data_IF_774340776388
#
_entry.id   IF_774340776388
#
_cell.length_a   1.000
_cell.length_b   1.000
_cell.length_c   1.000
_cell.angle_alpha   90.00
_cell.angle_beta   90.00
_cell.angle_gamma   90.00
#
_symmetry.space_group_name_H-M   'P 1'
#
loop_
_entity.id
_entity.type
_entity.pdbx_description
1 polymer ?
#
# COMPACT_ATOMS: atom_id res chain seq x y z
N UNK A 1 -27.73 -24.26 -30.90
CA UNK A 1 -29.34 -24.24 -30.70
C UNK A 1 -28.93 -23.53 -29.25
N UNK A 2 -28.95 -22.66 -28.48
CA UNK A 2 -30.00 -21.92 -28.47
C UNK A 2 -30.40 -21.73 -26.41
N UNK A 3 -30.37 -20.77 -25.92
CA UNK A 3 -30.74 -20.60 -24.69
C UNK A 3 -31.59 -21.11 -23.30
N UNK A 4 -31.26 -21.40 -22.46
CA UNK A 4 -32.02 -20.07 -21.46
C UNK A 4 -31.02 -19.71 -20.37
N UNK A 5 -31.03 -18.32 -20.24
CA UNK A 5 -32.06 -17.44 -19.30
C UNK A 5 -32.75 -18.27 -17.87
N UNK A 6 -31.71 -17.18 -16.97
CA UNK A 6 -32.57 -17.17 -15.66
C UNK A 6 -32.26 -16.59 -14.22
N UNK A 7 -31.98 -15.56 -14.14
CA UNK A 7 -32.08 -14.72 -13.19
C UNK A 7 -30.85 -14.09 -12.26
N UNK A 8 -30.07 -13.68 -12.11
CA UNK A 8 -29.84 -13.35 -10.61
C UNK A 8 -29.34 -11.42 -11.09
N UNK A 9 -30.35 -10.66 -10.12
CA UNK A 9 -30.16 -9.51 -9.40
C UNK A 9 -29.32 -8.46 -10.15
N UNK A 10 -29.90 -7.40 -10.67
CA UNK A 10 -29.02 -6.23 -10.80
C UNK A 10 -29.14 -5.55 -8.93
N UNK A 11 -28.13 -5.88 -8.88
CA UNK A 11 -27.51 -5.16 -7.87
C UNK A 11 -26.88 -4.37 -9.29
N UNK A 12 -27.44 -3.39 -8.91
CA UNK A 12 -26.27 -1.94 -9.38
C UNK A 12 -25.45 -1.60 -8.56
N UNK A 13 -24.33 -2.87 -8.68
CA UNK A 13 -22.61 -2.17 -8.45
C UNK A 13 -22.49 -0.66 -9.23
N UNK A 14 -23.04 0.22 -9.14
CA UNK A 14 -22.60 1.19 -9.53
C UNK A 14 -20.91 0.65 -9.89
N UNK A 15 -20.67 0.39 -11.15
CA UNK A 15 -19.17 -0.02 -11.76
C UNK A 15 -18.23 1.30 -11.59
N UNK A 16 -17.62 1.01 -10.12
CA UNK A 16 -16.50 2.04 -9.81
C UNK A 16 -15.93 2.66 -11.16
N UNK A 17 -15.98 3.89 -11.53
CA UNK A 17 -14.83 3.92 -12.31
C UNK A 17 -13.47 4.04 -12.19
N UNK A 18 -12.88 3.71 -13.28
CA UNK A 18 -11.80 2.87 -13.13
C UNK A 18 -10.56 3.46 -14.48
N UNK A 19 -9.28 3.37 -14.23
CA UNK A 19 -8.96 4.01 -14.99
C UNK A 19 -8.53 3.52 -16.60
N UNK A 20 -9.02 1.96 -16.57
CA UNK A 20 -8.81 1.40 -18.02
C UNK A 20 -9.92 1.28 -18.59
N UNK A 21 -11.30 1.67 -18.29
CA UNK A 21 -12.40 1.74 -18.63
C UNK A 21 -12.60 3.08 -19.04
N UNK A 22 -12.05 4.18 -18.79
CA UNK A 22 -12.07 5.37 -19.00
C UNK A 22 -11.13 5.91 -20.08
N UNK A 23 -9.92 5.35 -20.01
CA UNK A 23 -8.68 4.74 -21.32
C UNK A 23 -9.96 4.22 -22.61
N UNK A 24 -10.67 2.91 -22.54
CA UNK A 24 -11.02 2.30 -23.64
C UNK A 24 -12.10 2.75 -23.78
N UNK A 25 -13.00 3.56 -23.12
CA UNK A 25 -13.94 4.49 -23.59
C UNK A 25 -13.69 5.75 -24.78
N UNK A 26 -12.13 6.46 -24.22
CA UNK A 26 -11.74 7.45 -24.88
C UNK A 26 -10.93 6.93 -26.57
N UNK A 27 -10.47 5.88 -26.05
CA UNK A 27 -9.77 4.98 -27.49
C UNK A 27 -11.15 4.85 -28.57
N UNK A 28 -12.23 4.51 -27.98
CA UNK A 28 -13.52 3.62 -28.64
C UNK A 28 -14.00 5.56 -29.52
N UNK A 29 -13.71 6.34 -28.61
CA UNK A 29 -14.51 8.25 -29.00
C UNK A 29 -15.45 7.75 -28.20
N UNK A 30 -16.19 7.44 -27.20
CA UNK A 30 -17.21 7.62 -26.55
C UNK A 30 -16.36 8.88 -25.40
N UNK A 31 -16.27 9.99 -26.03
CA UNK A 31 -15.87 10.77 -24.92
C UNK A 31 -16.53 11.77 -23.83
N UNK A 32 -17.97 11.16 -24.31
CA UNK A 32 -18.53 11.95 -22.91
C UNK A 32 -18.48 10.36 -22.05
N UNK A 33 -18.14 9.49 -22.19
CA UNK A 33 -18.11 8.32 -20.82
C UNK A 33 -16.54 8.28 -20.22
N UNK A 34 -15.60 8.89 -21.23
CA UNK A 34 -14.29 8.87 -20.73
C UNK A 34 -14.35 10.22 -19.79
N UNK A 35 -14.85 11.21 -20.10
CA UNK A 35 -14.59 12.72 -19.33
C UNK A 35 -15.30 11.93 -18.02
N UNK A 36 -16.44 11.60 -18.40
CA UNK A 36 -17.22 11.30 -16.62
C UNK A 36 -16.49 10.60 -15.63
N UNK A 37 -15.64 8.97 -16.08
CA UNK A 37 -14.57 7.98 -15.36
C UNK A 37 -13.41 9.03 -15.22
N UNK A 38 -13.21 10.01 -16.22
CA UNK A 38 -11.30 10.61 -15.91
C UNK A 38 -12.45 11.22 -14.52
N UNK A 39 -13.41 11.81 -14.65
CA UNK A 39 -13.48 13.06 -13.54
C UNK A 39 -13.97 12.46 -12.38
N UNK A 40 -14.46 11.32 -12.35
CA UNK A 40 -14.74 10.27 -10.76
C UNK A 40 -13.40 9.45 -10.43
N UNK A 41 -12.45 9.92 -11.17
CA UNK A 41 -11.03 9.79 -10.74
C UNK A 41 -10.02 10.65 -9.75
N UNK A 42 -10.54 12.35 -10.32
CA UNK A 42 -10.26 13.22 -9.71
C UNK A 42 -9.76 13.36 -8.13
N UNK A 43 -11.06 12.83 -7.39
CA UNK A 43 -10.87 12.74 -5.97
C UNK A 43 -10.12 11.97 -5.48
N UNK A 44 -9.44 10.88 -6.04
CA UNK A 44 -8.59 9.74 -6.06
C UNK A 44 -6.96 10.67 -5.99
N UNK A 45 -7.12 11.35 -6.46
CA UNK A 45 -6.03 11.99 -6.81
C UNK A 45 -5.10 11.48 -7.79
N UNK A 46 -5.88 11.05 -8.93
CA UNK A 46 -5.26 10.68 -9.85
C UNK A 46 -4.96 11.58 -10.97
N UNK A 47 -3.29 11.78 -11.29
CA UNK A 47 -2.83 12.64 -12.08
C UNK A 47 -2.66 12.21 -13.47
N UNK A 48 -3.04 10.41 -13.79
CA UNK A 48 -3.43 10.44 -15.21
C UNK A 48 -4.80 10.61 -15.77
N UNK A 49 -5.67 10.73 -14.76
CA UNK A 49 -7.37 11.34 -14.95
C UNK A 49 -7.03 13.00 -15.45
N UNK A 50 -6.13 13.13 -14.42
CA UNK A 50 -6.10 15.15 -14.91
C UNK A 50 -5.45 15.19 -16.08
N UNK A 51 -4.54 14.48 -16.23
CA UNK A 51 -3.97 14.88 -17.40
C UNK A 51 -4.65 14.55 -18.63
N UNK A 52 -5.71 13.28 -18.89
CA UNK A 52 -6.11 12.95 -19.75
C UNK A 52 -7.47 14.16 -20.15
N UNK A 53 -8.20 14.26 -18.94
CA UNK A 53 -9.30 15.85 -19.37
C UNK A 53 -8.31 17.23 -19.80
N UNK A 54 -7.05 17.26 -18.98
CA UNK A 54 -6.10 18.21 -19.86
C UNK A 54 -6.21 17.92 -21.59
N UNK A 55 -5.77 16.54 -22.04
CA UNK A 55 -5.28 16.52 -23.53
C UNK A 55 -6.94 16.81 -24.10
N UNK A 56 -8.18 15.99 -23.31
CA UNK A 56 -9.51 16.01 -24.24
C UNK A 56 -9.70 17.99 -24.80
N UNK A 57 -9.66 18.60 -23.09
CA UNK A 57 -10.12 20.08 -23.14
C UNK A 57 -9.23 20.73 -24.36
N UNK A 58 -7.42 20.40 -24.18
CA UNK A 58 -6.77 20.89 -25.40
C UNK A 58 -7.08 20.32 -26.64
N UNK A 59 -7.49 19.48 -27.00
CA UNK A 59 -7.55 19.03 -28.61
C UNK A 59 -9.19 19.19 -28.81
N UNK A 60 -10.16 19.24 -27.99
CA UNK A 60 -11.64 19.52 -28.22
C UNK A 60 -12.04 18.71 -28.26
N UNK A 61 -11.76 16.98 -27.57
CA UNK A 61 -12.27 15.69 -27.63
C UNK A 61 -13.69 15.75 -27.12
N UNK A 62 -14.67 15.61 -27.87
CA UNK A 62 -15.87 15.66 -26.42
C UNK A 62 -16.71 16.47 -26.32
N UNK A 63 -15.63 17.76 -26.02
CA UNK A 63 -16.56 19.38 -25.93
C UNK A 63 -15.34 20.29 -27.11
N UNK A 64 -15.99 21.73 -27.13
CA UNK A 64 -14.90 22.78 -28.11
C UNK A 64 -13.91 23.05 -27.33
N UNK A 65 -12.96 23.36 -27.96
CA UNK A 65 -11.23 23.22 -27.47
C UNK A 65 -11.01 24.17 -26.02
N UNK A 66 -11.17 24.34 -25.23
CA UNK A 66 -10.65 24.76 -23.74
C UNK A 66 -9.59 24.99 -23.38
N UNK A 67 -8.83 26.19 -24.19
CA UNK A 67 -7.07 26.32 -23.25
C UNK A 67 -7.36 26.61 -21.86
N UNK A 68 -8.21 27.11 -21.62
CA UNK A 68 -8.46 27.59 -19.88
C UNK A 68 -8.41 26.34 -19.05
N UNK A 69 -9.64 25.57 -19.58
CA UNK A 69 -9.31 24.51 -18.57
C UNK A 69 -8.26 23.17 -18.78
N UNK A 70 -7.81 23.12 -20.39
CA UNK A 70 -6.73 22.43 -20.42
C UNK A 70 -5.77 22.34 -18.95
N UNK A 71 -5.54 23.99 -19.62
CA UNK A 71 -4.30 24.64 -18.69
C UNK A 71 -4.57 24.38 -17.05
N UNK A 72 -6.00 24.71 -16.71
CA UNK A 72 -6.12 24.11 -15.60
C UNK A 72 -5.53 22.54 -14.73
N UNK A 73 -6.22 21.60 -15.57
CA UNK A 73 -6.33 20.15 -15.60
C UNK A 73 -4.53 19.80 -15.69
N UNK A 74 -4.29 20.40 -16.79
CA UNK A 74 -2.72 19.95 -16.86
C UNK A 74 -1.64 20.27 -15.61
N UNK A 75 -1.98 21.77 -14.78
CA UNK A 75 -1.71 22.46 -13.53
C UNK A 75 -2.03 21.41 -12.68
N UNK A 76 -3.10 20.57 -12.33
CA UNK A 76 -3.35 19.92 -11.22
C UNK A 76 -2.44 18.62 -11.59
N UNK A 77 -2.67 17.99 -12.74
CA UNK A 77 -1.77 16.75 -12.77
C UNK A 77 -0.30 17.11 -12.76
N UNK A 78 0.13 17.95 -12.95
CA UNK A 78 1.30 18.79 -12.22
C UNK A 78 1.65 18.67 -10.80
N UNK A 79 0.70 19.03 -9.93
CA UNK A 79 0.55 19.18 -8.11
C UNK A 79 0.05 17.80 -7.99
N UNK A 80 -0.06 16.41 -8.63
CA UNK A 80 -0.45 15.25 -8.68
C UNK A 80 1.08 14.31 -8.81
N UNK A 81 2.36 15.23 -9.30
CA UNK A 81 2.92 14.27 -9.66
C UNK A 81 3.38 13.78 -11.03
N UNK A 82 2.13 14.41 -12.48
CA UNK A 82 2.65 13.76 -13.41
C UNK A 82 3.94 14.42 -14.09
N UNK A 83 4.81 12.90 -15.02
CA UNK A 83 5.67 13.41 -15.21
C UNK A 83 6.09 14.45 -16.51
N UNK A 84 4.82 13.97 -17.21
CA UNK A 84 4.77 15.07 -18.15
C UNK A 84 3.78 16.24 -18.26
N UNK A 85 3.14 16.53 -17.33
CA UNK A 85 2.44 17.77 -17.13
C UNK A 85 2.97 19.22 -17.37
N UNK A 86 4.30 19.33 -16.57
CA UNK A 86 4.84 20.57 -16.45
C UNK A 86 5.26 21.15 -18.10
N UNK A 87 5.94 20.30 -18.63
CA UNK A 87 6.20 20.77 -19.81
C UNK A 87 5.16 21.51 -20.94
N UNK A 88 3.77 21.13 -21.18
CA UNK A 88 2.72 21.37 -21.60
C UNK A 88 2.09 22.38 -21.11
N UNK A 89 2.82 23.35 -19.80
CA UNK A 89 2.42 24.66 -19.53
C UNK A 89 2.81 25.89 -19.83
N UNK A 90 3.87 25.72 -20.22
CA UNK A 90 4.53 26.66 -21.07
C UNK A 90 3.93 27.14 -22.13
N UNK A 91 3.68 26.48 -22.86
CA UNK A 91 3.24 26.49 -24.20
C UNK A 91 1.56 26.63 -24.01
N UNK A 92 1.01 26.39 -23.07
CA UNK A 92 -0.41 26.99 -23.09
C UNK A 92 -0.99 27.95 -22.34
N UNK A 93 -0.11 28.44 -21.54
CA UNK A 93 0.27 29.75 -20.78
C UNK A 93 0.36 30.49 -22.11
N UNK A 94 1.28 30.54 -23.08
CA UNK A 94 1.69 31.28 -23.87
C UNK A 94 0.36 31.92 -24.48
N UNK A 95 -0.72 31.18 -25.09
CA UNK A 95 -1.72 31.46 -25.80
C UNK A 95 -3.02 31.87 -25.24
N UNK A 96 -3.04 31.88 -23.87
CA UNK A 96 -3.81 32.59 -23.01
C UNK A 96 -3.71 34.11 -22.61
N UNK A 97 -4.57 34.99 -22.81
CA UNK A 97 -4.56 35.95 -21.80
C UNK A 97 -4.70 36.04 -20.26
N UNK A 98 -4.63 37.74 -19.97
CA UNK A 98 -5.08 37.74 -18.32
C UNK A 98 -5.87 36.76 -17.67
N UNK A 99 -6.95 37.14 -18.34
CA UNK A 99 -8.10 36.87 -17.93
C UNK A 99 -8.17 35.74 -18.00
N UNK A 100 -8.19 34.78 -19.03
CA UNK A 100 -7.94 33.59 -18.92
C UNK A 100 -7.20 32.79 -18.04
N UNK A 101 -5.84 33.19 -18.07
CA UNK A 101 -5.14 32.36 -17.21
C UNK A 101 -5.71 32.91 -15.42
N UNK A 102 -6.01 33.77 -14.65
CA UNK A 102 -6.75 34.19 -13.83
C UNK A 102 -8.50 33.33 -13.25
N UNK A 103 -8.79 32.73 -14.78
CA UNK A 103 -9.83 31.81 -15.06
C UNK A 103 -9.21 30.51 -14.76
N UNK A 104 -8.10 29.99 -15.29
CA UNK A 104 -7.85 28.79 -15.15
C UNK A 104 -7.04 29.13 -13.48
N UNK A 105 -6.51 30.04 -12.94
CA UNK A 105 -5.93 29.78 -11.56
C UNK A 105 -7.24 29.37 -10.64
N UNK A 106 -8.55 30.14 -10.79
CA UNK A 106 -10.06 29.84 -10.31
C UNK A 106 -10.71 28.45 -10.56
N UNK A 107 -10.39 27.59 -11.46
CA UNK A 107 -10.72 26.25 -11.86
C UNK A 107 -9.58 25.35 -11.02
N UNK A 108 -8.45 25.78 -11.31
CA UNK A 108 -7.75 24.65 -10.27
C UNK A 108 -7.52 25.00 -8.75
N UNK A 109 -8.00 25.96 -8.44
CA UNK A 109 -8.52 25.93 -7.05
C UNK A 109 -9.64 25.33 -6.73
N UNK A 110 -10.60 24.54 -7.46
CA UNK A 110 -11.31 24.10 -7.48
C UNK A 110 -11.55 22.67 -7.81
N UNK A 111 -10.63 22.39 -8.68
CA UNK A 111 -10.00 20.59 -8.92
C UNK A 111 -9.43 20.71 -7.57
N UNK A 112 -7.97 21.34 -7.16
CA UNK A 112 -7.68 21.20 -5.83
C UNK A 112 -8.23 20.72 -4.58
N UNK A 113 -9.61 21.41 -4.16
CA UNK A 113 -10.65 21.24 -3.24
C UNK A 113 -11.21 20.19 -3.43
N UNK A 114 -11.58 19.63 -4.87
CA UNK A 114 -12.80 18.49 -5.19
C UNK A 114 -11.42 17.14 -5.10
N UNK A 115 -10.28 16.83 -4.89
CA UNK A 115 -8.96 16.12 -5.01
C UNK A 115 -8.83 15.89 -3.03
N UNK A 116 -9.93 14.59 -2.79
CA UNK A 116 -9.28 14.24 -1.47
C UNK A 116 -8.16 13.48 -1.11
N UNK A 117 -7.47 12.22 -1.84
CA UNK A 117 -6.39 12.27 -2.03
C UNK A 117 -5.03 12.73 -2.29
N UNK A 118 -4.59 13.16 -1.10
CA UNK A 118 -3.36 13.69 -1.58
C UNK A 118 -2.28 13.16 -1.52
N UNK A 119 -0.97 13.41 -2.44
CA UNK A 119 0.20 13.04 -2.04
C UNK A 119 0.51 13.09 -0.53
N UNK A 120 0.81 12.43 -0.04
CA UNK A 120 1.55 12.08 1.64
C UNK A 120 2.45 13.05 2.00
N UNK A 121 2.89 13.52 2.82
CA UNK A 121 3.69 14.44 3.44
C UNK A 121 3.58 12.88 4.65
N UNK A 122 5.12 12.48 4.92
CA UNK A 122 5.43 11.49 5.74
C UNK A 122 5.53 11.76 7.02
N UNK A 123 4.47 11.98 7.37
CA UNK A 123 4.10 12.54 9.15
C UNK A 123 4.50 10.87 9.96
N UNK A 124 5.14 10.85 10.57
CA UNK A 124 5.24 9.58 11.44
C UNK A 124 4.39 9.25 12.68
N UNK A 125 3.12 8.51 12.58
CA UNK A 125 2.53 8.27 13.35
C UNK A 125 3.35 8.37 14.67
N UNK A 126 2.59 8.09 15.90
CA UNK A 126 3.43 8.05 16.89
C UNK A 126 3.12 6.40 17.27
N UNK A 127 4.55 6.00 17.64
CA UNK A 127 4.63 5.00 17.83
C UNK A 127 3.56 4.05 18.65
N UNK A 128 2.78 3.62 18.99
CA UNK A 128 1.67 2.76 19.90
C UNK A 128 2.05 1.63 20.72
N UNK A 129 2.18 1.35 21.99
CA UNK A 129 2.78 0.26 22.29
C UNK A 129 1.81 -0.74 22.41
N UNK A 130 2.29 -1.87 21.72
CA UNK A 130 1.20 -2.89 21.34
C UNK A 130 1.22 -4.16 22.52
N UNK A 131 0.58 -4.86 22.88
CA UNK A 131 0.91 -5.90 23.57
C UNK A 131 1.77 -7.13 23.10
N UNK A 132 2.38 -7.52 23.45
CA UNK A 132 3.89 -8.51 23.44
C UNK A 132 2.73 -10.22 23.52
N UNK A 133 2.89 -10.79 22.34
CA UNK A 133 2.55 -12.44 22.37
C UNK A 133 2.96 -12.91 23.16
N UNK A 134 2.05 -13.45 23.89
CA UNK A 134 2.29 -15.12 24.84
C UNK A 134 2.55 -16.48 24.71
N UNK A 135 1.13 -16.67 23.31
CA UNK A 135 1.31 -17.72 22.91
C UNK A 135 0.76 -17.23 21.23
N UNK A 136 1.37 -17.87 20.51
CA UNK A 136 1.49 -18.32 18.96
C UNK A 136 0.89 -19.60 18.61
N UNK A 137 0.31 -19.54 17.66
CA UNK A 137 0.03 -21.17 17.00
C UNK A 137 0.13 -20.95 15.15
N UNK A 138 0.61 -21.70 15.22
CA UNK A 138 0.81 -21.72 13.80
C UNK A 138 0.01 -21.74 13.03
N UNK A 139 -0.69 -21.21 11.07
CA UNK A 139 -1.65 -22.26 10.79
C UNK A 139 -1.23 -22.89 9.99
N UNK A 140 -2.08 -24.02 9.59
CA UNK A 140 -2.16 -24.82 9.11
C UNK A 140 -2.03 -25.06 7.46
N UNK A 141 -1.54 -25.80 6.79
CA UNK A 141 -1.28 -25.68 5.58
C UNK A 141 -2.69 -26.49 5.08
N UNK A 142 -3.81 -25.70 4.10
CA UNK A 142 -4.53 -26.43 3.59
C UNK A 142 -4.03 -27.39 2.71
N UNK A 143 -4.32 -28.78 2.75
CA UNK A 143 -4.01 -29.62 1.96
C UNK A 143 -4.01 -29.92 0.30
N UNK A 144 -5.49 -29.18 -0.32
CA UNK A 144 -5.89 -28.68 -1.17
C UNK A 144 -4.53 -27.33 -2.23
N UNK A 145 -3.97 -26.70 -0.82
CA UNK A 145 -3.08 -25.26 -1.79
C UNK A 145 -1.86 -26.25 -2.12
N UNK A 146 -1.58 -27.18 -0.98
CA UNK A 146 -0.25 -28.09 -0.55
C UNK A 146 0.12 -28.27 -2.43
N UNK A 147 -1.17 -29.47 -2.35
CA UNK A 147 -1.22 -30.66 -3.55
C UNK A 147 -1.34 -29.95 -4.92
N UNK A 148 -1.87 -28.59 -5.03
CA UNK A 148 -1.79 -28.05 -6.21
C UNK A 148 0.02 -26.78 -6.22
N UNK A 149 0.95 -26.91 -5.12
CA UNK A 149 1.74 -25.91 -5.13
C UNK A 149 1.35 -24.65 -4.81
N UNK A 150 0.00 -24.14 -4.52
CA UNK A 150 0.02 -22.65 -4.41
C UNK A 150 0.52 -22.16 -3.27
N UNK A 151 0.66 -21.04 -3.44
CA UNK A 151 1.71 -20.42 -2.12
C UNK A 151 1.22 -18.93 -1.67
N UNK A 152 1.27 -18.72 -0.83
CA UNK A 152 0.84 -16.81 -0.67
C UNK A 152 0.63 -16.25 1.20
N UNK A 153 -0.30 -15.56 1.36
CA UNK A 153 -0.73 -15.03 2.55
C UNK A 153 -1.62 -14.75 2.84
N UNK A 154 -2.01 -14.19 4.03
CA UNK A 154 -2.87 -13.32 4.55
C UNK A 154 -2.69 -12.51 5.46
N UNK A 155 -2.70 -11.37 5.13
CA UNK A 155 -2.96 -10.01 6.75
C UNK A 155 -3.91 -9.96 6.85
N UNK A 156 -4.08 -10.34 8.45
CA UNK A 156 -5.32 -10.45 9.22
C UNK A 156 -5.35 -9.49 9.91
N UNK A 157 -6.28 -8.83 10.28
CA UNK A 157 -6.59 -7.86 11.72
C UNK A 157 -7.65 -8.15 12.73
N UNK A 158 -7.46 -8.38 13.88
CA UNK A 158 -8.38 -8.66 14.91
C UNK A 158 -7.99 -7.62 16.45
N UNK A 159 -9.21 -8.40 17.07
CA UNK A 159 -9.22 -7.20 18.86
C UNK A 159 -8.15 -8.45 19.30
N UNK A 160 -7.68 -7.75 20.53
CA UNK A 160 -7.28 -8.04 21.61
C UNK A 160 -7.86 -7.80 22.78
N UNK A 161 -8.47 -8.41 23.79
CA UNK A 161 -9.16 -7.91 24.96
C UNK A 161 -8.16 -7.67 26.39
N UNK A 162 -8.89 -7.59 26.94
CA UNK A 162 -8.22 -6.64 28.28
C UNK A 162 -7.32 -7.76 28.89
N UNK A 163 -8.00 -9.17 28.65
CA UNK A 163 -7.53 -10.01 29.41
C UNK A 163 -6.38 -10.93 28.02
N UNK A 164 -5.64 -10.12 26.86
CA UNK A 164 -5.33 -10.90 26.01
C UNK A 164 -5.72 -11.76 25.33
N UNK A 165 -6.96 -11.99 24.76
CA UNK A 165 -7.43 -13.15 24.19
C UNK A 165 -7.73 -12.55 22.83
N UNK A 166 -7.66 -13.18 21.80
CA UNK A 166 -8.02 -12.66 20.43
C UNK A 166 -9.53 -12.87 19.34
N UNK A 167 -10.32 -11.50 19.75
CA UNK A 167 -11.32 -11.98 18.98
C UNK A 167 -11.27 -10.92 18.03
N UNK A 168 -12.54 -10.60 17.05
CA UNK A 168 -13.42 -10.32 16.17
C UNK A 168 -11.83 -10.19 15.24
N UNK A 169 -11.68 -11.03 14.48
CA UNK A 169 -11.27 -11.55 13.38
C UNK A 169 -11.61 -11.29 11.78
N UNK A 170 -10.45 -10.64 11.03
CA UNK A 170 -10.83 -10.16 9.77
C UNK A 170 -9.85 -10.20 9.10
N UNK A 171 -10.05 -10.75 7.34
CA UNK A 171 -8.85 -10.88 6.34
C UNK A 171 -8.96 -9.56 5.81
N UNK A 172 -7.54 -8.31 5.95
CA UNK A 172 -7.38 -7.01 5.32
C UNK A 172 -7.13 -7.48 4.10
N UNK A 173 -6.46 -8.53 3.54
CA UNK A 173 -6.02 -8.82 1.90
C UNK A 173 -5.24 -10.20 2.70
N UNK A 174 -5.42 -10.79 0.92
CA UNK A 174 -5.11 -12.28 1.02
C UNK A 174 -4.91 -12.78 -0.32
N UNK A 175 -3.53 -13.51 -0.64
CA UNK A 175 -3.13 -13.97 -1.69
C UNK A 175 -2.75 -15.39 -1.79
N UNK A 176 -3.48 -16.40 -2.21
CA UNK A 176 -4.55 -16.07 -3.15
C UNK A 176 -5.64 -15.83 -2.82
N UNK A 177 -6.60 -14.95 -2.70
CA UNK A 177 -8.07 -15.04 -2.09
C UNK A 177 -8.75 -16.05 -2.01
N UNK A 178 -9.56 -16.24 -0.50
CA UNK A 178 -9.94 -17.34 -0.02
C UNK A 178 -9.10 -18.83 0.09
N UNK A 179 -8.35 -18.57 -0.16
CA UNK A 179 -7.52 -20.36 -0.12
C UNK A 179 -6.97 -20.56 1.31
N UNK A 180 -6.20 -19.30 1.72
CA UNK A 180 -5.46 -19.24 3.27
C UNK A 180 -6.18 -19.17 4.20
N UNK A 181 -7.47 -17.58 3.96
CA UNK A 181 -8.13 -17.53 4.98
C UNK A 181 -8.52 -18.04 6.45
N UNK A 182 -9.31 -18.89 5.87
CA UNK A 182 -9.79 -19.68 6.98
C UNK A 182 -8.87 -20.68 7.87
N UNK A 183 -7.75 -20.84 7.25
CA UNK A 183 -6.57 -21.77 7.87
C UNK A 183 -5.73 -20.28 9.29
N UNK A 184 -5.61 -19.42 8.54
CA UNK A 184 -5.19 -17.77 9.30
C UNK A 184 -6.05 -17.47 10.04
N UNK A 185 -7.55 -17.47 10.03
CA UNK A 185 -8.20 -17.19 10.71
C UNK A 185 -8.73 -18.09 12.00
N UNK A 186 -8.43 -19.32 11.96
CA UNK A 186 -8.53 -20.10 12.53
C UNK A 186 -6.95 -20.19 13.52
N UNK A 187 -6.05 -20.14 13.08
CA UNK A 187 -4.56 -20.36 13.52
C UNK A 187 -4.68 -18.90 14.80
N UNK A 188 -4.64 -17.76 14.42
CA UNK A 188 -5.25 -16.47 14.96
C UNK A 188 -6.19 -16.31 16.02
N UNK A 189 -7.14 -17.02 16.02
CA UNK A 189 -8.12 -16.62 16.97
C UNK A 189 -7.69 -18.19 18.33
N UNK A 190 -6.53 -19.07 18.21
CA UNK A 190 -5.79 -19.69 19.31
C UNK A 190 -4.82 -19.01 19.92
N UNK A 191 -4.52 -17.41 19.42
CA UNK A 191 -3.23 -17.02 20.48
C UNK A 191 -3.80 -15.98 21.07
N UNK A 192 -2.40 -16.02 22.09
CA UNK A 192 -2.43 -15.02 23.10
C UNK A 192 -1.73 -14.22 23.17
N UNK A 193 -2.22 -13.09 23.82
CA UNK A 193 -1.24 -11.65 24.28
C UNK A 193 -1.14 -11.61 25.81
N UNK A 194 -0.45 -10.64 25.95
CA UNK A 194 0.01 -9.79 27.21
C UNK A 194 -1.51 -9.27 27.85
N UNK A 195 -2.10 -9.43 28.93
CA UNK A 195 -3.32 -8.81 29.67
C UNK A 195 -2.97 -7.06 30.14
N UNK A 196 -3.31 -6.63 29.42
CA UNK A 196 -2.33 -5.22 29.54
C UNK A 196 -3.83 -4.47 29.97
N UNK A 197 -4.79 -5.08 30.66
CA UNK A 197 -6.18 -4.25 31.39
C UNK A 197 -6.92 -3.65 30.01
N UNK A 198 -6.48 -3.33 28.94
CA UNK A 198 -7.06 -2.71 27.71
C UNK A 198 -7.29 -3.60 26.73
N UNK A 199 -8.10 -2.86 25.91
CA UNK A 199 -8.29 -3.59 24.19
C UNK A 199 -7.74 -2.92 23.75
N UNK A 200 -6.65 -3.90 22.36
CA UNK A 200 -6.00 -2.87 21.01
C UNK A 200 -6.43 -4.12 19.91
N UNK A 201 -6.56 -2.81 18.83
CA UNK A 201 -6.30 -3.39 17.75
C UNK A 201 -5.61 -3.70 17.00
N UNK A 202 -5.26 -4.74 16.58
CA UNK A 202 -3.57 -5.38 16.28
C UNK A 202 -3.93 -5.82 14.74
N UNK A 203 -2.90 -6.03 14.01
CA UNK A 203 -2.76 -6.76 12.67
C UNK A 203 -1.77 -7.99 12.48
N UNK A 204 -1.70 -8.66 11.79
CA UNK A 204 -0.74 -9.64 11.77
C UNK A 204 -0.65 -10.33 10.54
N UNK A 205 0.75 -10.78 9.67
CA UNK A 205 0.79 -11.27 8.01
C UNK A 205 0.94 -12.93 8.72
N UNK A 206 0.66 -13.31 7.61
CA UNK A 206 0.49 -15.26 8.01
C UNK A 206 0.76 -15.58 6.32
N UNK A 207 2.77 -15.78 6.31
CA UNK A 207 2.78 -16.24 4.73
C UNK A 207 2.41 -18.11 5.19
N UNK A 208 2.33 -18.67 3.97
CA UNK A 208 1.93 -19.73 3.52
C UNK A 208 3.08 -20.25 2.24
N UNK A 209 3.94 -20.58 2.77
CA UNK A 209 4.71 -21.76 1.92
C UNK A 209 4.97 -23.51 2.01
N UNK A 210 5.72 -23.53 0.78
CA UNK A 210 6.32 -25.29 0.51
C UNK A 210 7.88 -25.37 0.60
N UNK A 211 8.51 -25.72 1.77
CA UNK A 211 10.28 -26.04 1.48
C UNK A 211 10.85 -24.49 1.78
N UNK A 212 11.46 -24.37 1.15
CA UNK A 212 12.96 -23.21 2.07
C UNK A 212 12.23 -21.64 2.04
N UNK A 213 11.40 -21.70 1.16
CA UNK A 213 10.69 -19.95 1.34
C UNK A 213 9.35 -20.06 0.09
N UNK A 214 8.52 -19.24 0.72
CA UNK A 214 7.52 -19.05 0.29
C UNK A 214 7.17 -18.68 -0.97
N UNK A 215 7.37 -18.35 -2.20
CA UNK A 215 7.87 -18.48 -3.30
C UNK A 215 9.42 -18.04 -3.92
N UNK A 216 9.84 -18.64 -5.29
CA UNK A 216 11.02 -19.00 -5.25
C UNK A 216 10.77 -17.22 -6.54
N UNK A 217 11.59 -16.47 -7.09
CA UNK A 217 12.04 -15.46 -7.46
C UNK A 217 11.52 -16.10 -8.66
N UNK A 218 12.11 -17.30 -9.54
CA UNK A 218 11.97 -17.24 -10.90
C UNK A 218 10.42 -18.16 -10.70
N UNK A 219 9.67 -18.69 -10.11
CA UNK A 219 8.19 -18.66 -10.15
C UNK A 219 7.16 -17.17 -10.23
N UNK A 220 7.49 -16.10 -9.59
CA UNK A 220 7.45 -14.95 -10.18
C UNK A 220 7.20 -14.41 -11.06
N UNK A 221 8.78 -14.74 -11.55
CA UNK A 221 9.44 -14.48 -13.38
C UNK A 221 8.23 -14.81 -14.97
N UNK A 222 7.92 -16.16 -13.90
CA UNK A 222 7.25 -16.77 -15.24
C UNK A 222 5.72 -16.05 -14.78
N UNK A 223 5.38 -15.80 -13.66
CA UNK A 223 3.83 -15.70 -13.96
C UNK A 223 4.08 -13.79 -14.60
N UNK A 224 4.87 -13.54 -14.06
CA UNK A 224 5.22 -11.94 -14.83
C UNK A 224 5.12 -12.18 -16.34
N UNK A 225 5.70 -12.88 -17.26
CA UNK A 225 6.22 -13.39 -18.20
C UNK A 225 4.46 -13.86 -18.57
N UNK A 226 4.13 -14.95 -17.89
CA UNK A 226 3.00 -15.28 -18.85
C UNK A 226 1.70 -14.29 -18.62
N UNK A 227 1.63 -13.46 -17.79
CA UNK A 227 0.42 -11.96 -17.82
C UNK A 227 1.04 -11.01 -17.79
N UNK A 228 1.87 -10.57 -18.44
CA UNK A 228 2.78 -9.32 -18.73
C UNK A 228 2.35 -7.97 -17.43
N UNK A 229 2.22 -8.69 -16.68
CA UNK A 229 1.79 -8.42 -15.50
C UNK A 229 2.17 -6.87 -14.79
N UNK A 230 3.90 -6.56 -15.26
CA UNK A 230 4.56 -5.23 -15.58
C UNK A 230 3.81 -4.53 -16.50
N UNK A 231 3.60 -4.59 -17.87
CA UNK A 231 3.27 -3.98 -19.00
C UNK A 231 1.97 -3.20 -18.42
N UNK A 232 1.09 -4.38 -18.17
CA UNK A 232 -0.30 -3.87 -18.10
C UNK A 232 -0.32 -3.00 -16.90
N UNK A 233 0.28 -3.19 -15.65
CA UNK A 233 0.50 -2.52 -14.22
C UNK A 233 1.21 -0.95 -15.05
N UNK A 234 1.79 -1.25 -15.63
CA UNK A 234 2.41 -0.12 -15.87
C UNK A 234 1.39 1.07 -17.65
N UNK A 235 0.39 0.23 -17.40
CA UNK A 235 -0.67 0.81 -19.22
C UNK A 235 -1.37 1.35 -18.09
N UNK A 236 -1.75 1.27 -16.42
CA UNK A 236 -2.61 1.90 -15.62
C UNK A 236 -3.81 1.14 -15.57
N UNK A 237 -3.38 -0.23 -15.66
CA UNK A 237 -4.72 -1.03 -15.43
C UNK A 237 -4.57 -1.60 -13.83
N UNK A 238 -5.79 -1.36 -13.22
CA UNK A 238 -6.12 -0.99 -11.79
C UNK A 238 -5.57 -2.23 -10.93
N UNK A 239 -6.82 -3.50 -11.24
CA UNK A 239 -6.05 -5.21 -11.09
C UNK A 239 -5.21 -5.84 -11.10
N UNK A 240 -4.15 -5.11 -12.73
CA UNK A 240 -2.67 -5.64 -12.80
C UNK A 240 -1.58 -4.79 -11.81
N UNK A 241 -2.04 -3.67 -11.71
CA UNK A 241 -1.41 -3.24 -10.31
C UNK A 241 -1.52 -4.00 -8.79
N UNK A 242 -2.86 -4.02 -8.51
CA UNK A 242 -3.05 -4.61 -7.37
C UNK A 242 -2.39 -5.81 -7.31
N UNK A 243 -2.12 -6.98 -8.11
CA UNK A 243 -1.63 -8.00 -8.02
C UNK A 243 -0.01 -7.88 -8.40
N UNK A 244 0.50 -7.21 -9.01
CA UNK A 244 1.86 -6.86 -8.99
C UNK A 244 2.30 -6.20 -7.51
N UNK A 245 1.67 -5.59 -7.01
CA UNK A 245 1.99 -4.69 -5.89
C UNK A 245 1.98 -6.20 -4.82
N UNK A 246 0.87 -6.72 -5.11
CA UNK A 246 0.60 -8.36 -3.89
C UNK A 246 1.87 -9.27 -4.06
N UNK A 247 2.23 -9.12 -5.41
CA UNK A 247 3.62 -10.05 -5.70
C UNK A 247 4.57 -9.61 -4.95
N UNK A 248 5.18 -8.44 -5.36
CA UNK A 248 6.33 -7.54 -4.76
C UNK A 248 6.55 -7.59 -3.21
N UNK A 249 4.90 -7.27 -2.74
CA UNK A 249 4.90 -7.27 -1.13
C UNK A 249 5.74 -8.75 -0.40
N UNK A 250 4.81 -9.62 -1.54
CA UNK A 250 5.61 -11.04 -0.98
C UNK A 250 6.86 -11.59 -1.23
N UNK A 251 7.75 -10.71 -2.27
CA UNK A 251 9.00 -10.82 -2.84
C UNK A 251 10.06 -10.20 -1.52
N UNK A 252 9.60 -8.64 -1.52
CA UNK A 252 10.26 -8.06 -0.07
C UNK A 252 9.95 -8.80 1.19
N UNK A 253 9.17 -9.01 1.70
CA UNK A 253 9.05 -10.08 3.03
C UNK A 253 10.02 -11.21 3.21
N UNK A 254 9.80 -11.89 1.84
CA UNK A 254 10.77 -13.33 1.76
C UNK A 254 12.22 -13.09 1.72
N UNK A 255 12.33 -12.18 0.91
CA UNK A 255 14.15 -11.64 0.58
C UNK A 255 14.99 -11.30 2.12
N UNK A 256 14.29 -11.32 3.08
CA UNK A 256 14.57 -10.38 4.28
C UNK A 256 15.54 -9.45 4.41
N UNK A 257 15.57 -8.67 2.98
CA UNK A 257 16.57 -8.03 2.97
C UNK A 257 15.77 -6.70 3.56
N UNK A 258 16.45 -5.43 3.89
CA UNK A 258 15.38 -3.80 3.68
C UNK A 258 15.70 -3.39 2.90
N UNK A 259 14.47 -2.74 2.06
CA UNK A 259 14.89 -1.56 1.17
C UNK A 259 14.60 -0.37 1.20
N UNK A 260 15.24 0.14 0.30
CA UNK A 260 14.76 1.84 0.23
C UNK A 260 14.40 1.82 -0.88
N UNK A 261 13.64 2.29 -1.42
CA UNK A 261 12.57 2.77 -2.69
C UNK A 261 12.33 3.82 -2.68
N UNK A 262 13.54 4.57 -3.34
CA UNK A 262 14.25 6.05 -3.73
C UNK A 262 12.72 6.58 -4.92
N UNK A 263 11.88 7.38 -4.35
CA UNK A 263 10.85 8.30 -5.30
C UNK A 263 11.68 9.06 -6.08
N UNK A 264 12.81 9.82 -6.24
CA UNK A 264 13.39 10.55 -7.04
C UNK A 264 14.62 9.04 -8.50
N UNK A 265 14.48 8.50 -8.01
CA UNK A 265 15.25 7.30 -9.00
C UNK A 265 13.54 7.11 -10.16
N UNK A 266 14.17 7.00 -11.12
CA UNK A 266 12.94 6.87 -12.17
C UNK A 266 12.82 5.99 -12.33
N UNK A 267 11.21 5.51 -12.78
CA UNK A 267 10.55 4.19 -12.43
C UNK A 267 11.08 3.41 -13.49
N UNK A 268 11.42 2.11 -12.80
CA UNK A 268 11.97 1.34 -13.85
C UNK A 268 10.99 0.95 -15.14
N UNK A 269 11.80 0.47 -16.44
CA UNK A 269 11.29 0.25 -17.25
C UNK A 269 10.85 -1.47 -17.69
N UNK A 270 11.60 -2.02 -16.74
CA UNK A 270 11.48 -3.33 -16.85
C UNK A 270 11.20 -4.08 -15.64
N UNK A 271 11.09 -4.79 -14.85
CA UNK A 271 11.18 -5.75 -13.64
C UNK A 271 12.78 -6.08 -13.45
N UNK A 272 13.59 -6.04 -12.49
CA UNK A 272 14.74 -6.33 -11.83
C UNK A 272 14.35 -7.28 -10.48
N UNK A 273 13.63 -8.73 -10.68
CA UNK A 273 13.15 -9.44 -9.51
C UNK A 273 14.63 -10.15 -8.47
N UNK A 274 15.64 -9.76 -9.30
CA UNK A 274 17.29 -10.25 -8.77
C UNK A 274 17.11 -9.36 -7.05
N UNK A 275 16.63 -8.46 -7.33
CA UNK A 275 17.00 -7.61 -5.46
C UNK A 275 15.96 -8.43 -4.72
N UNK A 276 15.24 -9.32 -4.93
CA UNK A 276 14.72 -9.85 -3.73
C UNK A 276 14.97 -11.11 -3.27
N UNK A 277 16.16 -11.34 -3.74
CA UNK A 277 16.64 -12.83 -3.43
C UNK A 277 17.61 -12.60 -2.70
N UNK A 278 17.39 -13.21 -1.62
CA UNK A 278 18.61 -13.50 -0.42
C UNK A 278 19.47 -13.16 0.09
N UNK A 279 20.08 -12.01 0.50
CA UNK A 279 21.10 -11.55 0.31
C UNK A 279 22.15 -11.87 1.81
N UNK A 280 22.94 -12.34 1.67
CA UNK A 280 23.60 -12.66 3.44
C UNK A 280 23.93 -11.69 4.30
N UNK A 281 22.98 -12.04 5.90
CA UNK A 281 23.12 -10.93 6.50
C UNK A 281 24.40 -10.87 7.39
N UNK A 282 24.66 -9.91 7.66
CA UNK A 282 26.27 -9.51 8.41
C UNK A 282 26.21 -9.92 10.02
N UNK A 283 27.51 -10.19 10.32
CA UNK A 283 27.46 -9.58 11.43
C UNK A 283 28.26 -8.46 12.16
N UNK A 284 28.41 -7.79 13.06
CA UNK A 284 29.13 -6.71 13.32
C UNK A 284 29.09 -7.09 15.33
N UNK A 285 30.86 -6.67 15.26
CA UNK A 285 31.17 -6.50 16.03
C UNK A 285 31.34 -5.30 16.57
N UNK A 286 29.94 -4.07 17.14
CA UNK A 286 29.52 -3.03 17.58
C UNK A 286 29.47 -2.86 18.87
N UNK A 287 30.32 -2.99 19.78
CA UNK A 287 30.19 -3.17 21.53
C UNK A 287 29.94 -1.76 21.36
N UNK A 288 28.95 -1.37 22.31
CA UNK A 288 28.47 -0.42 22.73
C UNK A 288 27.47 0.57 21.73
N UNK A 289 27.07 0.29 20.31
CA UNK A 289 26.06 0.39 19.39
C UNK A 289 24.94 0.33 20.63
N UNK A 290 24.07 1.10 20.23
CA UNK A 290 22.43 0.85 20.63
C UNK A 290 21.47 2.01 19.63
N UNK A 291 20.80 2.10 18.87
CA UNK A 291 19.64 2.89 18.11
C UNK A 291 19.77 1.88 16.59
N UNK A 292 19.39 2.84 15.83
CA UNK A 292 19.36 2.76 14.38
C UNK A 292 20.70 3.26 13.32
N UNK A 293 21.17 2.73 12.27
CA UNK A 293 21.71 3.50 11.57
C UNK A 293 21.85 2.70 10.22
N UNK A 294 21.86 4.00 8.73
CA UNK A 294 21.98 3.07 7.64
C UNK A 294 23.16 3.68 7.15
N UNK A 295 24.20 2.54 7.03
CA UNK A 295 25.83 2.27 6.57
C UNK A 295 26.12 2.14 5.31
N UNK A 296 26.83 2.87 4.22
CA UNK A 296 27.80 2.43 3.29
C UNK A 296 28.83 1.56 3.70
N UNK A 297 29.25 0.76 3.38
CA UNK A 297 30.40 -0.18 3.60
C UNK A 297 31.11 -0.14 2.01
N UNK A 298 32.62 -0.52 2.20
CA UNK A 298 33.40 -0.95 1.32
C UNK A 298 33.42 -2.66 0.99
N UNK A 299 34.39 -2.57 0.13
CA UNK A 299 34.13 -4.49 -0.43
C UNK A 299 34.83 -5.31 0.61
N UNK A 300 35.11 -4.82 1.66
CA UNK A 300 36.02 -5.46 2.47
C UNK A 300 34.92 -5.47 4.24
N UNK A 301 33.72 -4.84 4.12
CA UNK A 301 32.91 -4.65 5.06
C UNK A 301 33.20 -3.76 5.91
N UNK A 302 34.07 -2.38 5.60
CA UNK A 302 34.82 -1.44 6.58
C UNK A 302 33.18 -0.26 6.72
N UNK A 303 32.73 -0.06 7.21
CA UNK A 303 32.03 1.31 6.99
C UNK A 303 32.85 2.80 6.78
N UNK A 304 31.97 2.87 5.56
CA UNK A 304 32.87 4.44 5.02
C UNK A 304 32.05 5.70 5.01
N UNK A 305 30.42 5.27 5.11
CA UNK A 305 29.59 6.48 5.22
C UNK A 305 28.55 5.84 6.15
N UNK A 306 28.35 7.21 7.02
CA UNK A 306 26.80 6.93 7.55
C UNK A 306 25.19 7.78 7.23
N UNK A 307 24.90 7.03 6.57
CA UNK A 307 24.08 8.19 5.48
C UNK A 307 22.92 8.48 6.91
N UNK A 308 22.46 7.47 7.76
CA UNK A 308 21.57 7.98 9.13
C UNK A 308 22.18 7.49 9.87
N UNK A 309 21.75 7.95 11.11
CA UNK A 309 22.08 7.03 12.72
C UNK A 309 21.47 8.00 13.51
N UNK A 310 21.05 7.47 14.13
CA UNK A 310 20.09 7.49 15.56
C UNK A 310 20.23 7.09 16.25
N UNK A 311 21.48 7.23 17.34
CA UNK A 311 22.07 6.68 18.60
C UNK A 311 20.80 7.31 19.78
N UNK A 312 20.89 6.09 20.26
CA UNK A 312 20.11 5.68 21.32
C UNK A 312 21.00 6.19 22.88
N UNK A 313 20.01 6.95 24.06
CA UNK A 313 20.96 7.26 25.28
C UNK A 313 21.73 6.03 25.71
N UNK A 314 21.55 5.01 25.68
CA UNK A 314 22.49 3.82 25.67
C UNK A 314 24.07 3.49 25.18
N UNK A 315 23.93 3.94 23.68
CA UNK A 315 25.02 4.15 23.17
C UNK A 315 26.71 4.88 23.55
N UNK A 316 27.39 3.81 23.82
CA UNK A 316 28.77 4.61 23.94
C UNK A 316 29.53 4.89 22.80
N UNK A 317 29.05 4.26 21.57
CA UNK A 317 29.82 4.89 20.70
C UNK A 317 29.28 5.87 19.82
N UNK A 318 29.77 6.88 19.70
CA UNK A 318 29.30 8.27 19.00
C UNK A 318 29.83 8.51 17.02
N UNK A 319 30.36 7.37 16.47
CA UNK A 319 30.66 7.00 15.03
C UNK A 319 30.37 5.22 14.94
N UNK A 320 30.03 5.17 14.16
CA UNK A 320 30.75 3.84 12.99
C UNK A 320 31.13 3.97 11.98
N UNK A 321 31.95 4.55 11.61
CA UNK A 321 32.94 5.24 10.73
C UNK A 321 34.16 4.15 11.03
N UNK A 322 34.81 3.36 10.14
CA UNK A 322 36.03 2.63 10.03
C UNK A 322 35.34 1.21 10.94
N UNK A 323 34.44 1.00 11.97
CA UNK A 323 33.93 -0.68 11.72
C UNK A 323 33.88 -0.63 10.66
N UNK A 324 34.12 -2.87 11.10
CA UNK A 324 33.75 -3.51 10.47
C UNK A 324 32.70 -4.50 9.98
N UNK A 325 32.07 -4.98 9.33
CA UNK A 325 30.70 -5.78 9.59
C UNK A 325 31.95 -6.85 8.76
N UNK A 326 31.52 -8.30 8.65
CA UNK A 326 32.04 -9.66 9.19
C UNK A 326 31.24 -10.00 8.61
N UNK A 327 31.28 -10.89 7.29
CA UNK A 327 30.51 -12.08 6.50
C UNK A 327 30.98 -11.82 4.92
N UNK A 328 29.91 -12.38 4.16
CA UNK A 328 30.18 -12.02 2.73
C UNK A 328 29.35 -10.56 2.12
N UNK A 329 29.94 -9.70 1.91
CA UNK A 329 29.26 -8.76 1.70
C UNK A 329 28.86 -8.47 0.32
N UNK A 330 27.08 -8.50 0.05
CA UNK A 330 26.59 -8.46 -0.75
C UNK A 330 25.67 -7.05 -1.47
N UNK A 331 26.18 -6.78 -0.57
CA UNK A 331 25.58 -4.95 -1.02
C UNK A 331 26.69 -4.03 -0.41
N UNK A 332 26.27 -3.01 -0.75
CA UNK A 332 27.29 -1.22 -0.54
C UNK A 332 26.31 -0.70 0.53
N UNK A 333 25.15 -0.88 0.99
CA UNK A 333 24.09 -0.12 2.10
C UNK A 333 23.86 -1.31 2.62
N UNK A 334 24.08 -1.31 4.18
CA UNK A 334 23.29 -2.08 5.12
C UNK A 334 22.56 -1.42 6.34
N UNK A 335 21.60 -1.68 7.04
CA UNK A 335 20.99 -1.31 8.27
C UNK A 335 20.88 -1.86 9.38
N UNK A 336 21.99 -1.25 10.27
CA UNK A 336 22.36 -1.39 11.72
C UNK A 336 21.33 -1.48 12.73
N UNK A 337 20.70 -2.10 13.69
CA UNK A 337 19.66 -1.85 14.53
C UNK A 337 19.84 -2.44 15.75
N UNK A 338 19.41 -2.18 16.83
CA UNK A 338 19.97 -2.71 18.31
C UNK A 338 19.18 -1.85 19.34
N UNK A 339 17.57 -1.82 19.19
CA UNK A 339 16.56 -1.66 20.56
C UNK A 339 17.73 -1.75 21.70
N UNK A 340 16.85 -0.47 22.45
CA UNK A 340 17.71 -0.42 24.10
C UNK A 340 16.86 -1.14 24.79
N UNK A 341 15.75 -1.79 24.41
CA UNK A 341 14.94 -2.26 25.71
C UNK A 341 15.16 -4.09 25.16
N UNK A 342 15.73 -4.71 23.57
CA UNK A 342 15.57 -5.89 23.26
C UNK A 342 16.81 -6.60 24.53
N UNK A 343 16.52 -7.93 24.57
CA UNK A 343 17.62 -8.95 25.83
C UNK A 343 18.59 -9.57 24.88
N UNK A 344 18.41 -9.13 23.50
CA UNK A 344 19.79 -9.72 22.63
C UNK A 344 21.31 -8.63 22.57
N UNK A 345 22.45 -9.02 22.42
CA UNK A 345 23.24 -8.41 22.75
C UNK A 345 23.84 -8.51 21.05
N UNK A 346 23.73 -8.90 20.68
CA UNK A 346 24.02 -8.40 18.90
C UNK A 346 23.33 -7.40 18.74
N UNK A 347 23.90 -6.74 17.58
CA UNK A 347 23.68 -6.27 16.53
C UNK A 347 23.00 -6.75 14.96
N UNK A 348 21.64 -6.18 15.02
CA UNK A 348 21.53 -7.22 13.84
C UNK A 348 21.85 -5.96 12.19
N UNK A 349 22.34 -7.01 11.57
CA UNK A 349 23.00 -6.30 10.02
C UNK A 349 22.73 -6.74 9.05
N UNK A 350 21.86 -6.18 8.41
CA UNK A 350 20.64 -6.12 7.25
C UNK A 350 21.42 -5.87 6.26
N UNK A 351 21.20 -6.71 4.91
CA UNK A 351 21.37 -5.60 3.59
C UNK A 351 20.22 -4.34 2.82
N UNK A 352 20.79 -3.48 2.80
CA UNK A 352 19.89 -2.72 2.24
C UNK A 352 19.84 -2.37 0.51
N UNK A 353 18.94 -2.59 0.44
CA UNK A 353 18.88 -2.91 -1.12
C UNK A 353 18.04 -1.37 -1.45
N UNK A 354 18.65 -0.38 -2.62
CA UNK A 354 17.92 0.68 -3.14
C UNK A 354 17.87 0.41 -4.32
N UNK A 355 16.33 1.09 -4.69
CA UNK A 355 15.74 0.35 -5.92
C UNK A 355 14.59 1.49 -6.17
N UNK A 356 14.20 1.84 -7.18
CA UNK A 356 13.08 2.70 -7.76
C UNK A 356 11.93 2.70 -6.87
N UNK A 357 10.58 3.38 -6.45
CA UNK A 357 9.59 3.05 -5.67
C UNK A 357 8.90 2.16 -7.27
N UNK A 358 8.61 1.96 -8.03
CA UNK A 358 7.97 1.08 -8.90
C UNK A 358 8.17 -0.56 -8.41
N UNK A 359 9.66 -0.38 -7.98
CA UNK A 359 9.95 -1.98 -7.19
C UNK A 359 9.44 -1.86 -5.80
N UNK A 360 8.19 -1.30 -5.70
CA UNK A 360 7.25 -1.34 -4.16
C UNK A 360 6.43 -2.02 -4.34
N UNK A 361 5.65 -2.56 -3.65
CA UNK A 361 4.43 -3.10 -3.28
C UNK A 361 3.47 -2.06 -2.87
N UNK A 362 4.53 -1.18 -2.25
CA UNK A 362 3.26 0.11 -1.89
C UNK A 362 2.73 0.96 -2.74
N UNK A 363 3.91 1.65 -3.98
CA UNK A 363 3.54 2.40 -5.57
C UNK A 363 2.35 1.56 -5.50
N UNK A 364 2.58 0.15 -6.08
CA UNK A 364 1.52 -0.01 -6.85
C UNK A 364 0.00 -0.60 -6.74
N UNK A 365 -0.05 -0.50 -5.01
CA UNK A 365 -1.14 -0.32 -4.06
C UNK A 365 -1.42 0.74 -4.19
N UNK A 366 -0.98 2.11 -4.13
CA UNK A 366 -1.45 3.41 -4.08
C UNK A 366 -1.62 3.96 -5.89
N UNK A 367 -1.01 3.03 -7.12
CA UNK A 367 -1.41 3.18 -8.16
C UNK A 367 -2.92 2.42 -8.48
N UNK A 368 -2.91 1.77 -7.98
CA UNK A 368 -4.24 1.00 -8.14
C UNK A 368 -5.51 1.47 -7.95
N UNK A 369 -5.01 1.90 -6.28
CA UNK A 369 -6.43 2.70 -5.77
C UNK A 369 -6.58 3.98 -5.90
N UNK A 370 -5.85 4.70 -6.67
CA UNK A 370 -5.83 5.87 -7.21
C UNK A 370 -6.49 5.83 -8.53
N UNK A 371 -6.48 4.34 -9.40
CA UNK A 371 -6.70 3.93 -10.36
C UNK A 371 -8.48 3.26 -10.23
N UNK A 372 -8.89 3.38 -8.96
CA UNK A 372 -10.51 2.80 -8.96
C UNK A 372 -10.57 1.81 -8.05
N UNK A 373 -8.94 0.80 -7.83
CA UNK A 373 -9.26 -0.54 -7.79
C UNK A 373 -9.54 -0.25 -5.63
N UNK A 374 -11.23 -0.60 -5.46
CA UNK A 374 -11.25 -0.93 -4.30
C UNK A 374 -10.50 -1.66 -3.40
N UNK A 375 -10.11 -2.41 -3.49
CA UNK A 375 -9.51 -3.75 -2.82
C UNK A 375 -8.08 -3.01 -2.24
N UNK A 376 -7.06 -2.24 -3.30
CA UNK A 376 -5.89 -1.41 -3.10
C UNK A 376 -6.61 -0.36 -2.15
N UNK A 377 -7.97 0.01 -2.14
CA UNK A 377 -8.22 1.43 -1.95
C UNK A 377 -8.64 1.33 -0.07
N UNK A 378 -9.08 0.12 0.29
CA UNK A 378 -9.33 -0.65 1.02
C UNK A 378 -8.06 -1.14 2.43
N UNK A 379 -6.90 -1.36 1.63
CA UNK A 379 -5.39 -1.27 1.82
C UNK A 379 -4.96 -0.31 2.45
N UNK A 380 -4.81 0.89 1.39
CA UNK A 380 -4.33 2.18 1.34
C UNK A 380 -5.13 2.90 2.52
N UNK A 381 -6.92 2.43 3.29
CA UNK A 381 -7.25 3.25 4.41
C UNK A 381 -6.33 2.51 5.76
N UNK A 382 -5.64 1.46 5.67
CA UNK A 382 -5.06 1.37 6.41
C UNK A 382 -4.06 1.34 7.39
N UNK A 383 -3.29 2.31 6.47
CA UNK A 383 -2.22 2.68 6.46
C UNK A 383 -2.24 4.56 6.24
N UNK A 384 -3.54 5.05 6.35
CA UNK A 384 -3.67 6.55 5.51
C UNK A 384 -5.21 6.76 5.99
N UNK A 385 -5.39 8.06 6.50
CA UNK A 385 -6.64 8.50 7.16
C UNK A 385 -7.22 9.23 6.09
N UNK A 386 -6.74 9.66 5.04
CA UNK A 386 -7.97 10.05 3.56
C UNK A 386 -8.12 9.36 2.74
N UNK A 387 -7.51 8.03 2.80
CA UNK A 387 -8.52 6.85 2.21
C UNK A 387 -9.28 6.33 3.11
N UNK A 388 -9.25 6.08 4.34
CA UNK A 388 -9.82 5.90 5.31
C UNK A 388 -10.79 6.78 5.30
N UNK A 389 -11.21 8.28 5.12
CA UNK A 389 -12.04 9.11 5.53
C UNK A 389 -13.20 8.99 3.78
N UNK A 390 -12.23 9.04 2.60
CA UNK A 390 -12.56 8.91 1.66
C UNK A 390 -13.69 7.66 1.91
N UNK A 391 -13.27 6.15 1.81
CA UNK A 391 -14.39 4.94 1.82
C UNK A 391 -15.29 5.57 2.99
N UNK A 392 -15.38 6.03 4.33
CA UNK A 392 -16.20 6.45 5.15
C UNK A 392 -17.35 7.37 4.35
N UNK A 393 -16.96 8.10 3.31
CA UNK A 393 -17.79 8.76 2.90
C UNK A 393 -18.70 8.20 1.80
N UNK A 394 -17.97 7.46 1.08
CA UNK A 394 -18.58 6.26 0.70
C UNK A 394 -19.33 4.92 0.57
N UNK A 395 -19.72 5.30 1.97
CA UNK A 395 -20.50 4.34 3.11
C UNK A 395 -19.79 2.34 2.99
N UNK A 396 -19.14 2.70 2.96
CA UNK A 396 -17.89 1.61 2.42
C UNK A 396 -18.22 0.26 4.07
N UNK A 397 -18.73 -0.87 4.61
CA UNK A 397 -19.18 -1.12 5.40
C UNK A 397 -17.91 -1.97 6.27
N UNK A 398 -16.65 -2.12 5.41
CA UNK A 398 -15.72 -2.85 6.42
C UNK A 398 -14.85 -1.52 6.98
N UNK A 399 -14.57 -0.16 6.31
CA UNK A 399 -13.97 0.85 6.52
C UNK A 399 -14.99 1.08 8.25
N UNK A 400 -16.40 1.08 7.50
CA UNK A 400 -16.98 1.91 8.80
C UNK A 400 -17.07 0.70 10.36
N UNK A 401 -16.51 -0.49 9.98
CA UNK A 401 -16.43 -1.10 11.28
C UNK A 401 -15.24 -0.99 12.10
N UNK A 402 -14.15 -1.08 11.38
CA UNK A 402 -12.49 -1.22 11.53
C UNK A 402 -12.44 0.77 12.07
N UNK A 403 -12.54 1.62 11.20
CA UNK A 403 -12.91 2.68 11.76
C UNK A 403 -13.58 2.93 12.83
N UNK A 404 -15.12 2.60 13.38
CA UNK A 404 -16.16 2.56 14.38
C UNK A 404 -15.19 2.18 15.84
N UNK A 405 -14.60 0.77 15.65
CA UNK A 405 -13.95 0.34 16.28
C UNK A 405 -12.72 0.79 17.12
N UNK A 406 -11.75 1.72 16.14
CA UNK A 406 -10.47 2.54 16.20
C UNK A 406 -11.12 3.51 17.23
N UNK A 407 -12.10 4.20 16.67
CA UNK A 407 -12.87 5.37 17.62
C UNK A 407 -13.31 5.34 18.86
N UNK A 408 -13.85 4.01 19.32
CA UNK A 408 -14.08 3.65 20.14
C UNK A 408 -12.81 3.47 21.37
N UNK A 409 -12.08 2.77 20.46
CA UNK A 409 -10.30 2.77 21.35
C UNK A 409 -9.76 3.67 21.65
N UNK A 410 -10.25 5.00 21.13
CA UNK A 410 -9.61 6.29 21.25
C UNK A 410 -10.57 7.14 21.84
N UNK A 411 -11.76 6.30 22.28
CA UNK A 411 -12.68 7.17 23.86
C UNK A 411 -13.75 8.11 23.27
N UNK A 412 -13.86 7.91 21.64
CA UNK A 412 -14.72 8.27 20.79
C UNK A 412 -16.21 7.52 20.47
N UNK A 413 -16.91 6.79 21.96
CA UNK A 413 -17.82 5.73 22.34
C UNK A 413 -18.59 6.00 21.12
N UNK A 414 -19.44 7.43 21.26
CA UNK A 414 -20.73 7.21 20.60
C UNK A 414 -20.32 7.10 19.18
N UNK A 415 -19.58 7.89 18.71
CA UNK A 415 -19.50 7.80 17.13
C UNK A 415 -18.51 6.59 16.37
N UNK A 416 -18.00 5.91 17.50
CA UNK A 416 -17.77 4.44 16.89
C UNK A 416 -18.97 3.35 16.65
N UNK A 417 -19.67 3.49 17.61
CA UNK A 417 -20.85 2.55 18.13
C UNK A 417 -21.38 2.75 17.03
N UNK A 418 -22.04 4.15 16.11
CA UNK A 418 -22.56 4.52 15.24
C UNK A 418 -21.88 3.80 13.84
N UNK A 419 -20.97 3.96 13.62
CA UNK A 419 -20.28 3.47 12.68
C UNK A 419 -20.28 1.35 12.54
N UNK A 420 -20.45 1.22 13.86
CA UNK A 420 -20.35 -0.38 13.94
C UNK A 420 -21.99 -0.59 13.47
N UNK A 421 -22.65 0.13 13.99
CA UNK A 421 -24.31 -0.38 13.49
C UNK A 421 -24.76 0.15 12.14
N UNK A 422 -23.75 0.82 11.07
CA UNK A 422 -23.76 1.39 10.26
C UNK A 422 -23.46 -0.13 8.89
N UNK A 423 -22.19 -0.18 9.75
CA UNK A 423 -21.43 -1.31 9.00
C UNK A 423 -22.03 -2.26 8.97
N UNK A 424 -23.08 -3.07 10.02
CA UNK A 424 -23.98 -4.24 10.16
C UNK A 424 -25.75 -4.18 9.44
N UNK A 425 -25.44 -2.93 9.57
CA UNK A 425 -26.62 -2.91 8.41
C UNK A 425 -26.12 -2.98 6.75
N UNK A 426 -24.43 -2.59 6.36
CA UNK A 426 -24.28 -3.26 5.04
C UNK A 426 -23.68 -4.27 4.98
N UNK A 427 -24.63 -5.20 5.89
CA UNK A 427 -23.76 -7.08 5.77
C UNK A 427 -22.42 -7.04 6.15
N UNK A 428 -21.93 -6.29 6.74
CA UNK A 428 -20.16 -6.73 7.11
C UNK A 428 -20.37 -7.41 7.99
N UNK A 429 -20.46 -8.50 8.39
CA UNK A 429 -20.96 -9.84 9.38
C UNK A 429 -19.74 -9.36 10.75
N UNK A 430 -18.62 -8.61 10.55
CA UNK A 430 -16.97 -8.73 11.50
C UNK A 430 -18.13 -7.93 12.69
N UNK A 431 -18.23 -6.86 11.94
CA UNK A 431 -19.05 -5.43 13.04
C UNK A 431 -20.15 -6.25 13.80
N UNK A 432 -20.59 -7.12 13.96
CA UNK A 432 -21.55 -7.83 15.01
C UNK A 432 -20.54 -8.22 16.05
N UNK A 433 -19.65 -8.70 16.12
CA UNK A 433 -18.87 -9.41 17.07
C UNK A 433 -18.05 -8.30 17.79
N UNK A 434 -17.17 -7.36 16.91
CA UNK A 434 -17.05 -6.08 17.15
C UNK A 434 -17.98 -5.31 18.06
N UNK A 435 -18.81 -4.76 18.15
CA UNK A 435 -19.73 -4.20 18.70
C UNK A 435 -20.16 -5.04 19.82
N UNK A 436 -20.29 -6.39 19.85
CA UNK A 436 -20.55 -6.88 21.10
C UNK A 436 -19.50 -7.01 22.36
N UNK A 437 -17.97 -6.63 21.59
CA UNK A 437 -17.07 -6.27 22.55
C UNK A 437 -16.81 -5.00 23.86
N UNK A 438 -17.54 -3.94 23.24
CA UNK A 438 -17.97 -2.32 23.63
C UNK A 438 -19.25 -2.57 24.20
N UNK A 439 -20.44 -3.18 24.76
CA UNK A 439 -21.35 -3.54 24.81
C UNK A 439 -21.16 -3.80 26.54
#
# INVERSE_FOLDING_TARGET
MKKWLGLALLCCSTVQADMLDALKAYEQKNYAEAQQQFAELLPLGNELAAFNLGVMAYQGEGQDKDLTSALAYFKLAAALKHPQAEQLLTQIQAELNAEQLSQAESQLARLQRAVTIQPISLEKSPEKVLPEPVKRVAPDYPMEAARKGLFGYVTLRFLVDEAGQVTAIDTLDAYPEKVFNKSAMRAVKRWQYEATGAKHMLKVRLDYSLGDGITKVSEIEKLEQKHQLWQFASAGAPQYQFVLGTLLSLLEIQSHNGFWFDPDLPLSAQPDFSIYKNRAHLKADLDGFWGYAVVRVDQQGVITEQLRTEFDSKSTLSSLIGHKLEGKVESDVYRLYRHADQRSRRVAVVPSVTAPASMSAMFWWEQAAKNGNLEAQRVMAAHNTQWENYLLAQQDGEVMAWAGTRLILEGQREQGMQLLEQAIAKNYQPAKEMKQQFM
#
